data_IF_471416044355
#
_entry.id   IF_471416044355
#
_cell.length_a   1.000
_cell.length_b   1.000
_cell.length_c   1.000
_cell.angle_alpha   90.00
_cell.angle_beta   90.00
_cell.angle_gamma   90.00
#
_symmetry.space_group_name_H-M   'P 1'
#
loop_
_entity.id
_entity.type
_entity.pdbx_description
1 polymer ?
#
# COMPACT_ATOMS: atom_id res chain seq x y z
N UNK A 1 17.14 -1.13 0.18
CA UNK A 1 16.00 -1.70 -0.80
C UNK A 1 15.13 -2.38 -0.27
N UNK A 2 15.90 -3.22 -0.52
CA UNK A 2 14.80 -4.87 -0.13
C UNK A 2 13.35 -4.75 0.94
N UNK A 3 14.32 -4.65 1.61
CA UNK A 3 13.06 -4.17 3.32
C UNK A 3 12.04 -3.58 2.68
N UNK A 4 12.39 -2.59 1.79
CA UNK A 4 10.78 -1.59 1.66
C UNK A 4 9.75 -2.71 0.77
N UNK A 5 10.20 -3.33 -0.20
CA UNK A 5 9.40 -4.15 -0.86
C UNK A 5 8.92 -5.49 -0.71
N UNK A 6 10.19 -6.28 -0.31
CA UNK A 6 10.08 -7.52 0.56
C UNK A 6 10.23 -7.38 2.16
N UNK A 7 10.06 -8.70 3.14
CA UNK A 7 10.18 -8.71 4.24
C UNK A 7 11.34 -8.62 5.02
N UNK A 8 11.73 -8.06 6.22
CA UNK A 8 13.30 -8.11 6.75
C UNK A 8 14.57 -9.40 6.71
N UNK A 9 13.21 -10.48 6.55
CA UNK A 9 14.37 -11.84 6.14
C UNK A 9 14.56 -11.87 5.22
N UNK A 10 13.96 -12.06 4.18
CA UNK A 10 14.56 -11.90 3.03
C UNK A 10 15.56 -10.84 2.34
N UNK A 11 15.49 -9.16 3.08
CA UNK A 11 16.47 -8.30 3.23
C UNK A 11 17.88 -9.05 4.08
N UNK A 12 17.82 -9.24 5.05
CA UNK A 12 19.01 -9.93 5.90
C UNK A 12 19.64 -11.16 5.28
N UNK A 13 18.74 -11.97 4.53
CA UNK A 13 19.44 -12.96 3.79
C UNK A 13 20.25 -12.71 2.58
N UNK A 14 19.77 -11.60 1.72
CA UNK A 14 20.44 -11.23 0.17
C UNK A 14 21.73 -10.40 0.78
N UNK A 15 21.56 -9.16 2.18
CA UNK A 15 22.62 -8.72 2.51
C UNK A 15 23.73 -9.56 2.97
N UNK A 16 23.34 -10.91 3.55
CA UNK A 16 24.47 -11.68 4.10
C UNK A 16 25.49 -12.39 3.04
N UNK A 17 24.20 -12.52 1.80
CA UNK A 17 24.92 -13.26 0.18
C UNK A 17 25.98 -12.20 -0.18
N UNK A 18 25.48 -10.81 -0.35
CA UNK A 18 26.28 -9.89 -0.85
C UNK A 18 27.40 -9.99 0.00
N UNK A 19 27.48 -9.48 1.36
CA UNK A 19 28.58 -9.40 2.13
C UNK A 19 29.38 -10.20 1.97
N UNK A 20 28.93 -11.58 1.77
CA UNK A 20 30.50 -12.97 1.60
C UNK A 20 30.95 -12.62 0.20
N UNK A 21 29.93 -12.28 -0.71
CA UNK A 21 30.87 -12.62 -2.10
C UNK A 21 31.38 -10.87 -1.84
N UNK A 22 31.11 -10.32 -1.62
CA UNK A 22 32.06 -8.52 -2.16
C UNK A 22 33.76 -8.60 -0.35
N UNK A 23 33.32 -9.92 0.06
CA UNK A 23 34.37 -10.09 1.23
C UNK A 23 35.56 -10.63 0.19
N UNK A 24 35.27 -11.30 -0.40
CA UNK A 24 35.92 -11.81 -1.31
C UNK A 24 37.48 -11.20 -2.39
N UNK A 25 36.61 -10.18 -2.45
CA UNK A 25 37.77 -8.93 -3.15
C UNK A 25 37.98 -7.75 -2.15
N UNK A 26 37.67 -7.77 -0.98
CA UNK A 26 37.83 -6.83 0.11
C UNK A 26 39.05 -7.27 0.58
N UNK A 27 40.05 -5.89 1.27
CA UNK A 27 41.41 -5.64 1.10
C UNK A 27 41.62 -6.23 3.11
N UNK A 28 40.63 -6.42 3.68
CA UNK A 28 40.63 -6.89 5.02
C UNK A 28 39.12 -7.62 5.29
N UNK A 29 38.91 -9.03 4.79
CA UNK A 29 37.88 -9.38 4.85
C UNK A 29 36.77 -9.72 5.61
N UNK A 30 37.87 -9.21 7.13
CA UNK A 30 36.95 -9.52 8.39
C UNK A 30 36.34 -8.34 8.92
N UNK A 31 37.20 -7.32 9.21
CA UNK A 31 36.70 -6.05 9.01
C UNK A 31 35.14 -5.66 8.11
N UNK A 32 35.89 -5.69 6.84
CA UNK A 32 34.55 -5.40 6.35
C UNK A 32 32.94 -6.45 6.49
N UNK A 33 33.43 -7.64 6.88
CA UNK A 33 32.35 -8.65 6.98
C UNK A 33 31.42 -7.67 8.26
N UNK A 34 32.14 -7.67 9.16
CA UNK A 34 31.80 -7.35 10.71
C UNK A 34 31.08 -5.98 10.59
N UNK A 35 31.78 -4.78 9.89
CA UNK A 35 30.97 -3.14 9.45
C UNK A 35 30.18 -3.56 8.97
N UNK A 36 30.14 -4.43 7.47
CA UNK A 36 29.13 -4.34 6.78
C UNK A 36 27.43 -4.73 7.54
N UNK A 37 28.12 -5.93 8.17
CA UNK A 37 26.57 -6.84 8.81
C UNK A 37 25.91 -6.14 9.80
N UNK A 38 26.91 -5.17 10.20
CA UNK A 38 25.95 -4.22 11.91
C UNK A 38 25.82 -2.86 11.36
N UNK A 39 26.15 -2.53 10.28
CA UNK A 39 25.64 -1.37 9.14
C UNK A 39 24.61 -2.14 8.68
N UNK A 40 24.42 -3.03 8.00
CA UNK A 40 23.07 -3.65 7.66
C UNK A 40 21.94 -3.76 8.16
N UNK A 41 22.39 -4.30 9.57
CA UNK A 41 21.13 -5.24 10.37
C UNK A 41 20.90 -3.64 11.34
N UNK A 42 21.74 -2.19 11.38
CA UNK A 42 20.88 -1.00 11.75
C UNK A 42 19.94 -0.64 10.64
N UNK A 43 20.36 -0.48 9.03
CA UNK A 43 19.66 -0.42 8.47
C UNK A 43 18.49 -0.93 8.19
N UNK A 44 18.50 -2.34 8.48
CA UNK A 44 17.16 -3.02 7.99
C UNK A 44 16.53 -2.83 9.53
N UNK A 45 16.34 -2.63 10.16
CA UNK A 45 16.08 -2.78 11.72
C UNK A 45 15.55 -1.19 11.10
N UNK A 46 15.88 0.02 11.14
CA UNK A 46 15.62 0.98 10.84
C UNK A 46 14.06 1.41 10.05
N UNK A 47 14.24 0.44 8.93
CA UNK A 47 13.71 0.50 8.35
C UNK A 47 12.48 0.01 7.87
N UNK A 48 12.50 -1.41 8.99
CA UNK A 48 11.02 -2.52 9.41
C UNK A 48 10.19 -1.53 9.15
N UNK A 49 9.68 -0.52 9.75
CA UNK A 49 8.12 -0.23 9.98
C UNK A 49 8.60 1.39 9.34
N UNK A 50 9.09 1.31 7.78
CA UNK A 50 8.83 2.50 7.12
C UNK A 50 7.69 2.94 6.90
N UNK A 51 7.24 4.03 7.67
CA UNK A 51 6.23 4.88 7.18
C UNK A 51 5.85 6.42 6.68
N UNK A 52 7.17 6.77 6.69
CA UNK A 52 7.53 8.08 6.06
C UNK A 52 8.53 8.23 5.09
N UNK A 53 9.14 8.74 4.05
CA UNK A 53 10.05 8.96 3.41
C UNK A 53 11.55 9.76 4.25
N UNK A 54 11.13 10.52 5.10
CA UNK A 54 12.22 10.76 5.77
C UNK A 54 12.83 10.19 7.10
N UNK A 55 12.25 8.88 6.91
CA UNK A 55 12.83 7.66 7.60
C UNK A 55 14.52 7.18 7.25
N UNK A 56 14.20 7.48 6.02
CA UNK A 56 15.49 7.06 5.43
C UNK A 56 16.90 8.23 5.43
N UNK A 57 16.74 9.22 5.92
CA UNK A 57 17.68 10.19 5.50
C UNK A 57 18.19 9.93 7.56
N UNK A 58 17.25 9.18 8.02
CA UNK A 58 17.85 9.11 9.57
C UNK A 58 18.70 7.63 9.43
N UNK A 59 17.86 7.02 8.65
CA UNK A 59 18.33 5.63 8.33
C UNK A 59 19.90 5.79 7.93
N UNK A 60 19.68 7.23 6.94
CA UNK A 60 21.07 7.10 6.71
C UNK A 60 22.25 7.88 7.89
N UNK A 61 21.95 8.69 8.44
CA UNK A 61 22.88 9.24 9.73
C UNK A 61 23.26 8.18 10.58
N UNK A 62 22.17 7.30 10.95
CA UNK A 62 22.29 5.98 11.74
C UNK A 62 23.62 4.99 11.35
N UNK A 63 23.68 4.54 10.02
CA UNK A 63 24.04 4.00 9.18
C UNK A 63 25.67 4.23 9.52
N UNK A 64 25.68 5.86 9.00
CA UNK A 64 27.20 6.15 9.22
C UNK A 64 27.81 6.40 10.33
N UNK A 65 26.83 6.36 11.65
CA UNK A 65 27.71 6.28 12.94
C UNK A 65 27.74 5.20 13.37
N UNK A 66 27.02 3.95 13.16
CA UNK A 66 27.12 2.49 12.79
C UNK A 66 28.52 1.96 12.49
N UNK A 67 28.73 2.44 11.32
CA UNK A 67 30.31 2.60 10.72
C UNK A 67 31.46 3.29 11.59
N UNK A 68 30.93 4.43 11.83
CA UNK A 68 32.03 5.04 12.42
C UNK A 68 32.73 4.50 13.61
N UNK A 69 31.05 4.26 15.07
CA UNK A 69 31.33 3.34 16.16
C UNK A 69 32.28 2.09 15.49
N UNK A 70 31.65 1.23 14.83
CA UNK A 70 32.21 -0.35 14.52
C UNK A 70 33.84 -0.43 14.32
N UNK A 71 34.15 0.93 13.31
CA UNK A 71 35.17 0.88 12.78
C UNK A 71 36.43 1.61 13.91
N UNK A 72 35.79 2.31 14.73
CA UNK A 72 37.08 2.58 15.97
C UNK A 72 37.06 1.49 17.09
N UNK A 73 35.96 0.66 17.28
CA UNK A 73 35.79 -0.20 18.32
C UNK A 73 36.91 -1.12 17.81
N UNK A 74 36.65 -1.38 16.43
CA UNK A 74 37.50 -2.71 15.69
C UNK A 74 39.33 -2.21 16.01
N UNK A 75 39.30 -0.85 15.55
CA UNK A 75 40.58 -0.39 15.32
C UNK A 75 41.07 -0.64 16.54
N UNK A 76 40.77 -0.12 17.83
CA UNK A 76 41.28 -0.33 19.39
C UNK A 76 41.37 -1.41 19.23
N UNK A 77 40.63 -2.07 19.10
CA UNK A 77 40.83 -3.76 19.50
C UNK A 77 41.73 -4.53 18.77
N UNK A 78 42.29 -4.28 17.82
CA UNK A 78 43.42 -4.93 16.65
C UNK A 78 44.76 -3.87 17.00
N UNK A 79 44.71 -2.63 17.26
CA UNK A 79 45.94 -1.57 17.45
C UNK A 79 46.34 -1.57 18.94
N UNK A 80 45.32 -1.41 19.62
CA UNK A 80 45.83 -1.00 21.35
C UNK A 80 45.35 0.42 21.43
N UNK A 81 45.60 1.16 20.08
CA UNK A 81 45.85 3.04 20.53
C UNK A 81 44.54 3.45 19.70
N UNK A 82 43.89 4.68 19.51
CA UNK A 82 43.57 5.66 18.87
C UNK A 82 44.09 6.29 17.54
N UNK A 83 45.24 5.82 17.80
CA UNK A 83 46.40 7.43 17.45
C UNK A 83 46.38 6.56 15.32
N UNK A 84 45.74 5.43 15.40
CA UNK A 84 46.32 4.91 13.95
C UNK A 84 45.08 4.89 12.88
N UNK A 85 44.10 5.43 13.62
CA UNK A 85 42.57 5.88 12.81
C UNK A 85 42.80 6.11 11.41
N UNK A 86 42.25 5.87 10.38
CA UNK A 86 42.34 6.56 8.96
C UNK A 86 41.24 7.44 8.62
N UNK A 87 41.58 8.87 9.09
CA UNK A 87 40.36 9.80 8.80
C UNK A 87 39.49 9.65 7.50
N UNK A 88 40.33 8.81 6.65
CA UNK A 88 39.47 8.57 5.23
C UNK A 88 38.64 7.83 5.04
N UNK A 89 38.37 7.07 6.34
CA UNK A 89 37.60 5.57 6.29
C UNK A 89 35.86 6.59 6.31
N UNK A 90 35.89 7.27 7.69
CA UNK A 90 34.81 8.19 7.88
C UNK A 90 34.83 8.65 6.75
N UNK A 91 35.01 9.27 5.64
CA UNK A 91 35.06 10.07 4.30
C UNK A 91 33.71 8.79 3.48
N UNK A 92 34.90 7.31 3.59
CA UNK A 92 34.01 6.30 2.84
C UNK A 92 32.31 6.22 3.50
N UNK A 93 32.29 6.21 4.62
CA UNK A 93 31.06 6.02 5.21
C UNK A 93 30.34 7.50 5.47
N UNK A 94 30.75 8.50 5.20
CA UNK A 94 29.78 8.77 4.61
C UNK A 94 29.42 9.19 3.41
N UNK A 95 30.45 9.19 2.15
CA UNK A 95 29.51 8.31 0.76
C UNK A 95 28.52 7.44 1.15
N UNK A 96 28.65 6.22 1.61
CA UNK A 96 27.83 5.46 1.89
C UNK A 96 26.53 5.72 2.19
N UNK A 97 26.55 6.54 3.47
CA UNK A 97 25.37 7.51 4.15
C UNK A 97 24.47 8.43 2.87
N UNK A 98 25.21 8.71 1.59
CA UNK A 98 24.54 9.46 0.75
C UNK A 98 23.94 8.48 -0.11
N UNK A 99 24.86 7.39 -0.78
CA UNK A 99 24.20 6.72 -1.55
C UNK A 99 22.56 5.65 -0.87
N UNK A 100 22.59 5.59 0.85
CA UNK A 100 21.44 5.18 1.64
C UNK A 100 19.95 5.73 1.65
N UNK A 101 20.54 7.35 1.11
CA UNK A 101 19.87 8.74 0.93
C UNK A 101 19.33 8.79 -0.97
N UNK A 102 19.89 8.16 -1.37
CA UNK A 102 19.82 7.54 -3.05
C UNK A 102 18.49 6.46 -3.05
N UNK A 103 18.62 5.81 -1.82
CA UNK A 103 17.70 4.65 -2.27
C UNK A 103 16.36 5.63 -2.15
N UNK A 104 16.14 6.54 -1.61
CA UNK A 104 14.76 7.05 -1.78
C UNK A 104 14.17 7.71 -3.35
N UNK A 105 15.40 7.40 -4.43
CA UNK A 105 14.74 8.23 -5.68
C UNK A 105 14.86 6.39 -6.50
N UNK A 106 15.62 5.47 -5.95
CA UNK A 106 15.32 3.97 -6.52
C UNK A 106 14.18 3.67 -6.34
N UNK A 107 13.52 3.91 -5.06
CA UNK A 107 12.36 3.28 -4.53
C UNK A 107 11.23 3.95 -5.72
N UNK A 108 11.16 5.25 -6.25
CA UNK A 108 10.54 5.39 -6.78
C UNK A 108 10.33 4.61 -7.77
N UNK A 109 11.95 4.68 -8.90
CA UNK A 109 12.26 4.28 -9.80
C UNK A 109 12.11 2.72 -10.17
N UNK A 110 11.83 2.08 -9.15
CA UNK A 110 11.85 0.69 -9.46
C UNK A 110 9.77 0.37 -9.09
N UNK A 111 9.50 1.11 -8.64
CA UNK A 111 8.07 1.34 -8.25
C UNK A 111 7.26 1.25 -9.75
N UNK A 112 7.96 2.57 -10.44
CA UNK A 112 7.59 3.29 -11.97
C UNK A 112 7.95 1.86 -12.99
N UNK A 113 9.07 1.44 -12.78
CA UNK A 113 8.98 0.36 -14.07
C UNK A 113 8.94 -1.29 -13.65
N UNK A 114 8.88 -1.57 -12.62
CA UNK A 114 8.19 -3.15 -11.47
C UNK A 114 6.72 -2.90 -11.74
N UNK A 115 6.42 -1.58 -11.74
CA UNK A 115 4.81 -1.82 -10.96
C UNK A 115 4.36 -2.23 -9.55
N UNK A 116 5.47 -2.37 -9.11
CA UNK A 116 5.47 -2.51 -7.61
C UNK A 116 5.29 -1.21 -6.58
N UNK A 117 4.29 -1.36 -5.37
CA UNK A 117 3.79 -0.59 -4.77
C UNK A 117 4.31 -0.90 -3.71
N UNK A 118 5.49 0.10 -2.58
CA UNK A 118 6.04 0.10 -1.82
C UNK A 118 5.19 0.20 -0.45
N UNK A 119 5.40 -0.15 0.96
CA UNK A 119 5.14 -0.19 1.84
C UNK A 119 4.78 1.70 2.13
N UNK A 120 5.29 2.25 2.22
CA UNK A 120 5.21 3.47 1.72
C UNK A 120 4.36 4.13 1.24
N UNK A 121 4.63 4.14 -0.23
CA UNK A 121 3.50 4.72 -0.91
C UNK A 121 2.14 3.92 -0.52
N UNK A 122 1.46 2.79 -0.04
CA UNK A 122 0.20 1.93 0.34
C UNK A 122 -0.03 3.00 2.14
N UNK A 123 0.80 3.80 2.73
CA UNK A 123 0.75 4.59 3.65
C UNK A 123 1.02 6.22 3.43
N UNK A 124 1.12 6.48 2.42
CA UNK A 124 1.39 7.45 2.09
C UNK A 124 -0.74 7.60 1.35
N UNK A 125 -1.20 6.83 0.69
CA UNK A 125 -2.45 6.28 -0.32
C UNK A 125 -3.46 6.29 1.45
N UNK A 126 -3.14 5.83 2.22
CA UNK A 126 -3.87 5.95 3.35
C UNK A 126 -4.00 7.56 4.04
N UNK A 127 -3.22 8.10 4.08
CA UNK A 127 -3.65 9.69 4.53
C UNK A 127 -4.56 10.01 3.87
N UNK A 128 -5.54 10.56 4.66
CA UNK A 128 -6.74 11.17 4.46
C UNK A 128 -6.78 12.57 4.03
N UNK A 129 -5.88 13.41 4.10
CA UNK A 129 -5.27 14.59 3.29
C UNK A 129 -5.05 14.33 1.51
N UNK A 130 -5.04 12.98 1.39
CA UNK A 130 -4.52 12.75 -0.06
C UNK A 130 -5.99 13.50 -0.62
N UNK A 131 -5.51 13.92 -2.13
CA UNK A 131 -6.52 15.14 -2.29
C UNK A 131 -7.77 13.93 -2.86
N UNK A 132 -8.28 12.48 -3.68
CA UNK A 132 -9.08 11.55 -3.60
C UNK A 132 -10.15 11.57 -2.47
N UNK A 133 -9.23 11.33 -1.41
CA UNK A 133 -10.11 10.92 0.01
C UNK A 133 -10.48 12.12 0.60
N UNK A 134 -9.77 13.58 0.25
CA UNK A 134 -10.28 14.32 0.42
C UNK A 134 -12.24 14.96 -0.30
N UNK A 135 -11.59 14.96 -1.23
CA UNK A 135 -12.68 15.29 -2.38
C UNK A 135 -13.78 13.78 -1.73
N UNK A 136 -13.60 12.84 -1.90
CA UNK A 136 -14.81 11.90 -1.34
C UNK A 136 -15.31 12.41 0.56
N UNK A 137 -14.22 12.44 1.20
CA UNK A 137 -14.74 13.14 2.70
C UNK A 137 -15.91 14.38 2.24
N UNK A 138 -15.56 15.15 1.26
CA UNK A 138 -15.74 16.40 1.11
C UNK A 138 -17.54 16.13 0.47
N UNK A 139 -17.54 15.21 -0.50
CA UNK A 139 -18.78 15.14 -1.45
C UNK A 139 -19.36 14.33 -0.70
N UNK A 140 -18.80 13.24 -0.46
CA UNK A 140 -19.78 12.20 -0.45
C UNK A 140 -19.48 11.79 1.40
N UNK A 141 -19.68 12.44 2.73
CA UNK A 141 -19.21 12.31 3.67
C UNK A 141 -19.66 10.81 4.58
N UNK A 142 -20.60 10.35 3.94
CA UNK A 142 -21.32 9.42 4.41
C UNK A 142 -20.64 7.97 3.63
N UNK A 143 -19.98 7.85 2.55
CA UNK A 143 -19.27 6.79 1.57
C UNK A 143 -17.61 7.19 2.65
N UNK A 144 -17.07 8.22 2.63
CA UNK A 144 -15.87 8.06 3.26
C UNK A 144 -16.38 7.66 4.48
N UNK A 145 -17.08 7.85 5.54
CA UNK A 145 -17.29 7.35 6.87
C UNK A 145 -17.36 5.49 6.77
N UNK A 146 -17.90 5.13 5.82
CA UNK A 146 -18.48 3.46 5.45
C UNK A 146 -16.86 3.22 5.16
N UNK A 147 -16.32 3.88 4.23
CA UNK A 147 -14.77 3.05 3.52
C UNK A 147 -13.81 2.94 4.80
N UNK A 148 -13.72 4.26 5.73
CA UNK A 148 -12.90 4.13 7.19
C UNK A 148 -13.30 3.18 8.22
N UNK A 149 -14.52 2.67 8.10
CA UNK A 149 -14.90 1.73 9.17
C UNK A 149 -14.77 0.28 8.35
N UNK A 150 -14.57 0.16 7.36
CA UNK A 150 -14.35 -1.15 5.85
C UNK A 150 -13.16 -1.13 6.08
N UNK A 151 -12.27 -0.05 6.20
CA UNK A 151 -10.68 -0.25 6.42
C UNK A 151 -10.08 -0.83 7.65
N UNK A 152 -11.19 -0.29 8.66
CA UNK A 152 -10.49 -1.01 9.99
C UNK A 152 -10.75 -2.47 9.68
N UNK A 153 -12.05 -2.76 9.70
CA UNK A 153 -12.99 -4.29 9.47
C UNK A 153 -11.93 -5.01 8.91
N UNK A 154 -11.58 -4.61 7.74
CA UNK A 154 -10.80 -5.27 6.79
C UNK A 154 -9.14 -5.44 7.33
N UNK A 155 -8.53 -4.30 7.66
CA UNK A 155 -7.26 -4.47 7.83
C UNK A 155 -7.11 -5.34 9.34
N UNK A 156 -8.13 -5.27 10.53
CA UNK A 156 -8.13 -6.72 11.75
C UNK A 156 -7.90 -8.15 10.59
N UNK A 157 -8.98 -8.31 9.85
CA UNK A 157 -9.07 -9.50 9.13
C UNK A 157 -8.18 -10.06 8.58
N UNK A 158 -7.17 -9.05 7.99
CA UNK A 158 -5.81 -9.09 7.16
C UNK A 158 -4.45 -9.19 7.94
N UNK A 159 -5.13 -8.67 9.57
CA UNK A 159 -3.86 -9.28 10.09
C UNK A 159 -3.61 -10.79 10.77
N UNK A 160 -4.77 -11.15 10.93
CA UNK A 160 -5.28 -12.03 11.87
C UNK A 160 -4.72 -13.26 10.73
N UNK A 161 -4.86 -13.19 9.44
CA UNK A 161 -4.94 -13.88 8.54
C UNK A 161 -3.60 -14.35 7.86
N UNK A 162 -2.36 -13.25 8.12
CA UNK A 162 -1.41 -12.77 7.48
C UNK A 162 -1.23 -12.09 5.93
N UNK A 163 -2.44 -11.38 5.97
CA UNK A 163 -2.31 -10.86 4.38
C UNK A 163 -1.60 -9.50 4.65
N UNK A 164 -1.37 -8.88 3.55
CA UNK A 164 -0.99 -7.47 3.46
C UNK A 164 -1.96 -6.50 4.08
N UNK A 165 -1.80 -6.03 5.25
CA UNK A 165 -2.84 -5.04 6.05
C UNK A 165 -2.77 -3.92 5.37
N UNK A 166 -1.82 -3.02 5.27
CA UNK A 166 -1.31 -1.83 5.06
C UNK A 166 -1.76 -1.43 3.47
N UNK A 167 -1.62 -2.50 2.50
CA UNK A 167 -2.70 -2.65 0.86
C UNK A 167 -4.27 -2.84 1.19
N UNK A 168 -4.62 -3.61 2.24
CA UNK A 168 -6.32 -3.92 2.43
C UNK A 168 -6.71 -2.48 3.16
N UNK A 169 -6.34 -1.95 4.18
CA UNK A 169 -6.47 -0.59 4.78
C UNK A 169 -6.02 0.78 3.45
N UNK A 170 -5.42 0.69 2.63
CA UNK A 170 -5.75 1.58 1.49
C UNK A 170 -6.39 1.54 0.27
N UNK A 171 -6.03 0.04 -0.05
CA UNK A 171 -8.00 -0.62 -0.87
C UNK A 171 -9.01 -0.66 -0.50
N UNK A 172 -9.25 -0.68 0.97
CA UNK A 172 -10.64 -0.35 1.42
C UNK A 172 -11.02 1.09 1.31
N UNK A 173 -10.05 2.17 1.69
CA UNK A 173 -9.98 3.88 1.53
C UNK A 173 -10.72 3.84 0.03
N UNK A 174 -10.15 3.48 -1.06
CA UNK A 174 -10.42 4.06 -2.28
C UNK A 174 -11.93 2.82 -3.14
N UNK A 175 -12.41 2.03 -2.36
CA UNK A 175 -12.73 0.74 -3.48
C UNK A 175 -14.62 1.87 -3.77
N UNK A 176 -14.67 2.46 -3.11
CA UNK A 176 -15.81 3.25 -3.57
C UNK A 176 -16.22 4.52 -4.02
N UNK A 177 -14.77 5.52 -4.13
CA UNK A 177 -14.71 6.76 -4.78
C UNK A 177 -15.91 6.73 -6.32
N UNK A 178 -15.90 6.03 -6.59
CA UNK A 178 -17.06 6.54 -7.77
C UNK A 178 -17.99 6.95 -7.38
N UNK A 179 -18.61 6.47 -6.10
CA UNK A 179 -19.75 7.56 -5.86
C UNK A 179 -19.81 8.72 -5.67
N UNK A 180 -18.49 9.43 -6.20
CA UNK A 180 -18.49 10.97 -5.68
C UNK A 180 -18.86 11.36 -7.24
N UNK A 181 -19.50 10.31 -8.28
CA UNK A 181 -20.18 10.79 -9.80
C UNK A 181 -21.71 11.07 -9.08
N UNK A 182 -22.12 10.42 -8.67
CA UNK A 182 -23.57 10.61 -8.13
C UNK A 182 -23.83 10.39 -6.64
N UNK A 183 -23.49 11.26 -5.31
CA UNK A 183 -23.58 10.96 -4.54
C UNK A 183 -25.10 10.70 -3.95
N UNK A 184 -25.97 11.40 -4.05
CA UNK A 184 -27.41 11.11 -3.77
C UNK A 184 -28.23 9.84 -3.73
N UNK A 185 -27.31 8.82 -4.76
CA UNK A 185 -28.45 7.73 -5.35
C UNK A 185 -27.48 6.51 -4.17
N UNK A 186 -26.48 6.94 -3.17
CA UNK A 186 -26.36 6.23 -2.60
C UNK A 186 -27.06 6.56 -0.83
N UNK A 187 -27.47 5.47 -0.04
CA UNK A 187 -28.45 5.39 1.14
C UNK A 187 -27.72 6.19 2.09
N UNK A 188 -26.67 6.13 2.17
CA UNK A 188 -25.58 6.82 3.12
C UNK A 188 -25.08 8.08 3.29
N UNK A 189 -25.35 8.59 1.57
CA UNK A 189 -25.08 10.30 1.70
C UNK A 189 -26.13 10.86 1.17
N UNK A 190 -27.57 10.19 1.37
CA UNK A 190 -29.00 10.61 1.28
C UNK A 190 -29.49 11.50 1.97
N UNK A 191 -29.59 13.15 1.50
CA UNK A 191 -30.47 13.74 2.07
C UNK A 191 -31.54 14.24 2.03
N UNK A 192 -32.72 14.04 2.53
CA UNK A 192 -34.34 14.35 1.93
C UNK A 192 -35.01 13.32 1.44
N UNK A 193 -35.02 13.56 -0.37
CA UNK A 193 -35.92 12.51 -1.06
C UNK A 193 -34.52 11.44 -1.68
N UNK A 194 -35.61 10.58 -1.72
CA UNK A 194 -34.36 9.19 -2.38
C UNK A 194 -34.87 9.09 -3.95
N UNK A 195 -33.46 9.63 -4.58
CA UNK A 195 -33.89 9.86 -6.00
C UNK A 195 -34.04 8.56 -7.26
N UNK A 196 -34.36 7.38 -5.90
CA UNK A 196 -34.20 5.68 -6.99
C UNK A 196 -35.77 6.05 -7.20
N UNK A 197 -36.87 6.69 -6.20
CA UNK A 197 -38.06 6.98 -6.43
C UNK A 197 -39.00 7.54 -8.19
N UNK A 198 -37.71 7.84 -8.38
CA UNK A 198 -38.20 8.42 -10.07
C UNK A 198 -37.56 7.65 -10.68
N UNK A 199 -36.58 6.23 -10.85
CA UNK A 199 -36.36 5.40 -11.34
C UNK A 199 -36.93 4.42 -11.48
N UNK A 200 -37.05 3.41 -12.50
CA UNK A 200 -37.42 1.88 -13.00
C UNK A 200 -35.94 1.42 -12.12
N UNK A 201 -36.01 0.00 -11.75
CA UNK A 201 -35.46 -0.86 -11.01
C UNK A 201 -34.07 -1.03 -12.08
N UNK A 202 -34.24 -1.22 -12.73
CA UNK A 202 -32.95 -1.40 -13.70
C UNK A 202 -32.25 0.41 -14.21
N UNK A 203 -33.05 1.28 -14.03
CA UNK A 203 -32.21 2.45 -14.08
C UNK A 203 -31.95 2.64 -12.73
N UNK A 204 -32.14 2.59 -11.81
CA UNK A 204 -31.51 2.63 -10.33
C UNK A 204 -30.33 1.54 -10.23
N UNK A 205 -30.11 0.34 -10.43
CA UNK A 205 -29.57 -0.58 -11.08
C UNK A 205 -28.08 0.11 -11.89
N UNK A 206 -28.35 0.37 -12.88
CA UNK A 206 -27.13 0.43 -13.72
C UNK A 206 -26.46 1.88 -13.04
N UNK A 207 -27.28 2.81 -12.58
CA UNK A 207 -26.73 4.57 -11.67
C UNK A 207 -25.45 3.35 -10.34
N UNK A 208 -26.38 2.81 -9.87
CA UNK A 208 -25.62 1.82 -8.54
C UNK A 208 -24.43 1.20 -9.05
N UNK A 209 -24.42 0.35 -10.38
CA UNK A 209 -23.20 -0.61 -10.78
C UNK A 209 -22.15 0.48 -11.14
N UNK A 210 -22.77 2.00 -12.06
CA UNK A 210 -21.59 2.67 -12.41
C UNK A 210 -20.73 3.37 -11.18
N UNK A 211 -20.94 3.30 -10.32
CA UNK A 211 -19.25 3.52 -9.62
C UNK A 211 -18.67 2.88 -9.38
N UNK A 212 -18.82 1.92 -10.12
CA UNK A 212 -17.25 0.41 -10.19
C UNK A 212 -16.48 1.12 -11.46
N UNK A 213 -17.12 1.11 -12.78
CA UNK A 213 -16.20 1.97 -13.62
C UNK A 213 -15.99 3.64 -13.66
N UNK A 214 -16.62 4.40 -12.85
CA UNK A 214 -16.65 5.34 -12.47
C UNK A 214 -15.22 5.81 -11.75
N UNK A 215 -15.77 5.10 -10.54
CA UNK A 215 -13.80 4.84 -9.69
C UNK A 215 -12.76 4.50 -10.49
N UNK A 216 -12.61 3.49 -11.34
CA UNK A 216 -11.57 3.30 -11.80
C UNK A 216 -11.18 4.18 -12.75
N UNK A 217 -12.44 5.32 -13.23
CA UNK A 217 -11.81 6.34 -14.09
C UNK A 217 -10.86 7.55 -13.39
N UNK A 218 -11.65 7.65 -12.22
CA UNK A 218 -11.09 8.62 -11.27
C UNK A 218 -9.73 7.93 -10.58
N UNK A 219 -9.80 6.93 -10.28
CA UNK A 219 -8.10 5.98 -10.03
C UNK A 219 -7.29 6.30 -11.32
N UNK A 220 -7.50 6.05 -12.60
CA UNK A 220 -6.66 6.61 -13.55
C UNK A 220 -6.12 7.90 -13.92
N UNK A 221 -7.25 9.19 -13.54
CA UNK A 221 -6.78 10.08 -13.15
C UNK A 221 -6.17 10.94 -12.19
N UNK A 222 -6.02 9.96 -11.10
CA UNK A 222 -5.61 10.07 -9.88
C UNK A 222 -4.73 9.41 -9.89
N UNK A 223 -3.92 8.87 -11.08
CA UNK A 223 -2.75 7.73 -11.19
C UNK A 223 -2.43 6.85 -10.23
N UNK A 224 -3.54 6.42 -9.52
CA UNK A 224 -3.60 5.39 -8.63
C UNK A 224 -3.02 3.85 -8.94
N UNK A 225 -2.26 3.32 -8.25
CA UNK A 225 -1.50 2.03 -8.72
C UNK A 225 -2.28 1.02 -8.96
N UNK A 226 -2.18 0.32 -9.49
CA UNK A 226 -2.59 -1.03 -10.13
C UNK A 226 -3.51 -1.56 -8.75
N UNK A 227 -3.07 -2.18 -8.38
CA UNK A 227 -3.13 -2.79 -6.66
C UNK A 227 -4.16 -2.12 -6.31
N UNK A 228 -4.37 -1.21 -6.54
CA UNK A 228 -5.58 -0.12 -5.79
C UNK A 228 -6.50 -0.03 -6.53
N UNK A 229 -6.81 -0.18 -8.03
CA UNK A 229 -8.14 -0.11 -9.23
C UNK A 229 -8.26 -1.73 -9.08
N UNK A 230 -7.43 -2.83 -8.47
CA UNK A 230 -8.14 -4.05 -8.53
C UNK A 230 -9.09 -4.05 -7.02
N UNK A 231 -8.73 -3.49 -6.19
CA UNK A 231 -9.70 -3.43 -5.24
C UNK A 231 -11.02 -2.68 -5.38
N UNK A 232 -10.88 -1.07 -6.29
CA UNK A 232 -12.22 -0.61 -6.93
C UNK A 232 -12.90 -2.17 -7.54
N UNK A 233 -12.27 -2.37 -8.71
CA UNK A 233 -12.89 -3.53 -9.47
C UNK A 233 -13.42 -4.52 -9.55
N UNK A 234 -12.76 -5.01 -8.18
CA UNK A 234 -13.21 -6.82 -7.49
C UNK A 234 -14.26 -6.52 -6.14
N UNK A 235 -14.40 -5.46 -5.84
CA UNK A 235 -15.11 -5.53 -4.23
C UNK A 235 -16.25 -6.02 -4.65
N UNK A 236 -17.34 -5.53 -5.61
CA UNK A 236 -18.49 -6.71 -5.90
C UNK A 236 -18.63 -8.22 -6.89
N UNK A 237 -17.58 -8.11 -7.60
CA UNK A 237 -16.86 -9.22 -7.96
C UNK A 237 -17.99 -8.91 -9.50
N UNK A 238 -19.04 -9.98 -9.42
CA UNK A 238 -19.63 -10.85 -10.23
C UNK A 238 -20.98 -10.34 -9.64
N UNK A 239 -21.65 -9.70 -8.84
CA UNK A 239 -22.51 -10.28 -7.43
C UNK A 239 -23.62 -9.15 -8.44
N UNK A 240 -24.71 -9.10 -7.87
CA UNK A 240 -26.00 -8.42 -8.12
C UNK A 240 -26.56 -7.64 -7.51
N UNK A 241 -26.61 -6.27 -7.93
CA UNK A 241 -27.65 -5.15 -7.08
C UNK A 241 -28.72 -5.49 -6.70
N UNK A 242 -28.76 -6.31 -5.83
CA UNK A 242 -29.75 -7.86 -5.14
C UNK A 242 -31.01 -7.19 -4.70
N UNK A 243 -31.04 -5.63 -4.01
CA UNK A 243 -32.55 -4.85 -3.82
C UNK A 243 -33.04 -4.65 -5.26
N UNK A 244 -32.84 -4.23 -6.28
CA UNK A 244 -33.22 -3.51 -7.70
C UNK A 244 -33.60 -5.18 -8.37
N UNK A 245 -32.73 -6.06 -8.32
CA UNK A 245 -32.96 -7.70 -8.99
C UNK A 245 -34.42 -7.62 -8.22
N UNK A 246 -34.28 -8.24 -6.74
CA UNK A 246 -35.51 -8.54 -6.27
C UNK A 246 -36.83 -7.76 -6.35
N UNK A 247 -36.70 -6.31 -6.29
CA UNK A 247 -37.79 -5.74 -6.75
C UNK A 247 -38.25 -5.76 -8.30
N UNK A 248 -37.40 -5.77 -9.11
CA UNK A 248 -38.34 -5.74 -10.70
C UNK A 248 -38.62 -7.28 -10.63
N UNK A 249 -38.24 -8.55 -10.18
CA UNK A 249 -38.21 -9.89 -10.28
C UNK A 249 -39.95 -9.92 -9.54
N UNK A 250 -39.91 -9.32 -8.49
CA UNK A 250 -41.54 -8.90 -7.79
C UNK A 250 -42.41 -8.19 -8.57
N UNK A 251 -42.17 -6.98 -9.19
CA UNK A 251 -42.72 -6.31 -10.31
C UNK A 251 -43.16 -7.18 -11.58
N UNK A 252 -42.71 -8.06 -11.90
CA UNK A 252 -43.08 -9.46 -12.99
C UNK A 252 -42.93 -10.64 -13.08
N UNK A 253 -43.72 -11.64 -11.98
CA UNK A 253 -43.93 -12.40 -11.34
C UNK A 253 -43.90 -13.72 -12.36
N UNK A 254 -44.54 -13.25 -13.62
CA UNK A 254 -44.61 -14.31 -14.65
C UNK A 254 -43.76 -14.48 -16.09
N UNK A 255 -42.23 -13.28 -15.67
CA UNK A 255 -41.44 -13.15 -16.20
C UNK A 255 -39.88 -13.87 -16.35
N UNK A 256 -39.10 -14.41 -16.97
CA UNK A 256 -37.72 -14.75 -16.93
C UNK A 256 -36.92 -13.62 -17.21
N UNK A 257 -37.05 -13.11 -15.78
CA UNK A 257 -35.90 -11.77 -15.45
C UNK A 257 -34.61 -12.01 -15.77
N UNK A 258 -33.66 -11.30 -16.92
CA UNK A 258 -32.70 -11.52 -17.33
C UNK A 258 -31.60 -10.93 -16.21
N UNK A 259 -30.95 -11.58 -15.59
CA UNK A 259 -30.01 -10.94 -14.55
C UNK A 259 -28.64 -9.79 -14.83
N UNK A 260 -28.51 -9.80 -16.30
CA UNK A 260 -27.17 -8.77 -16.48
C UNK A 260 -27.49 -7.44 -16.78
N UNK A 261 -28.44 -6.77 -16.44
CA UNK A 261 -28.83 -5.39 -16.05
C UNK A 261 -28.16 -4.94 -14.73
N UNK A 262 -28.36 -5.97 -13.83
CA UNK A 262 -28.51 -5.80 -12.42
C UNK A 262 -27.00 -6.39 -12.08
N UNK A 263 -26.36 -7.04 -12.83
CA UNK A 263 -24.67 -7.36 -12.53
C UNK A 263 -23.86 -6.60 -12.39
N UNK A 264 -22.83 -6.67 -11.64
CA UNK A 264 -21.61 -5.90 -11.59
C UNK A 264 -20.73 -6.86 -12.42
N UNK A 265 -19.66 -5.54 -13.34
CA UNK A 265 -18.79 -6.33 -14.29
C UNK A 265 -17.82 -6.99 -13.90
N UNK A 266 -17.33 -7.21 -12.77
CA UNK A 266 -16.73 -7.66 -12.13
C UNK A 266 -15.03 -7.30 -12.40
N UNK A 267 -14.14 -7.72 -12.34
CA UNK A 267 -14.07 -9.51 -12.03
C UNK A 267 -14.08 -9.94 -10.72
N UNK A 268 -14.39 -11.10 -10.16
CA UNK A 268 -14.28 -12.00 -8.63
C UNK A 268 -12.79 -11.12 -8.47
N UNK A 269 -13.11 -11.40 -6.58
CA UNK A 269 -11.50 -11.03 -5.92
C UNK A 269 -10.37 -12.26 -6.61
N UNK A 270 -9.33 -11.67 -6.91
CA UNK A 270 -8.19 -12.51 -7.52
C UNK A 270 -6.89 -13.01 -6.24
N UNK A 271 -7.11 -12.02 -5.18
CA UNK A 271 -6.30 -11.84 -4.16
C UNK A 271 -6.73 -11.97 -2.75
N UNK A 272 -6.12 -12.71 -1.45
CA UNK A 272 -6.70 -12.79 -0.30
C UNK A 272 -7.13 -11.44 0.29
N UNK A 273 -6.61 -10.23 -0.40
CA UNK A 273 -6.55 -8.62 0.48
C UNK A 273 -8.20 -7.95 -0.39
N UNK A 274 -7.92 -8.38 -1.70
CA UNK A 274 -9.60 -8.41 -2.55
C UNK A 274 -10.42 -8.64 -1.93
N UNK A 275 -10.14 -10.07 -1.62
CA UNK A 275 -11.58 -11.27 -1.01
C UNK A 275 -11.95 -10.77 0.32
N UNK A 276 -10.66 -9.73 1.59
CA UNK A 276 -10.96 -9.50 2.64
C UNK A 276 -11.93 -8.42 2.44
N UNK A 277 -11.55 -7.36 1.29
CA UNK A 277 -12.47 -6.17 1.05
C UNK A 277 -13.96 -6.63 0.76
N UNK A 278 -13.79 -7.62 -0.08
CA UNK A 278 -15.35 -8.03 -0.68
C UNK A 278 -16.64 -8.32 0.47
N UNK A 279 -15.69 -9.22 1.75
CA UNK A 279 -16.50 -9.70 2.63
C UNK A 279 -16.93 -8.65 3.62
N UNK A 280 -15.80 -7.80 4.18
CA UNK A 280 -15.68 -6.67 4.91
C UNK A 280 -16.43 -5.50 4.78
N UNK A 281 -16.85 -5.49 3.27
CA UNK A 281 -17.64 -4.25 2.98
C UNK A 281 -19.16 -4.63 2.61
N UNK A 282 -19.59 -6.59 2.88
CA UNK A 282 -20.88 -7.08 2.57
C UNK A 282 -21.43 -7.37 4.53
N UNK A 283 -21.01 -6.60 5.07
CA UNK A 283 -20.87 -6.92 6.61
C UNK A 283 -21.69 -5.72 7.24
#
# INVERSE_FOLDING_TARGET
MMVVFFDSRTALFCHMVEIMLCAIIAPSPLEFIFLEFIAGLAAINSLKDLSRRSQLLRTAVLVFLTYSVGYFAIDILLTGSPDKLVPRMFGSFGINAVFVSFAYIMIFVVEKIFGFTSKVTLVELSDVNNPILRELSEQCPGTFQHSMQVSNLAAEAAHRIGANVQLVRAGALYHDIGKIENPAFFTENQHGVNPHLALSPEQSARVVIAHVPDGLKRAEKGKLPMVIKDFISQHHGKGKARYFYTSYCNTHPDEEVDPAPFTYPGPNPQTKETSILMMADAV
#
